data_IF_079875625856
#
_entry.id   IF_079875625856
#
_cell.length_a   1.000
_cell.length_b   1.000
_cell.length_c   1.000
_cell.angle_alpha   90.00
_cell.angle_beta   90.00
_cell.angle_gamma   90.00
#
_symmetry.space_group_name_H-M   'P 1'
#
loop_
_entity.id
_entity.type
_entity.pdbx_description
1 polymer ?
#
# COMPACT_ATOMS: atom_id res chain seq x y z
N UNK A 1 22.80 11.12 -10.19
CA UNK A 1 21.96 11.57 -10.78
C UNK A 1 21.32 12.33 -9.20
N UNK A 2 21.24 13.95 -9.41
CA UNK A 2 21.18 14.81 -8.15
C UNK A 2 19.24 15.42 -8.13
N UNK A 3 18.92 14.53 -7.97
CA UNK A 3 17.14 14.00 -7.54
C UNK A 3 17.49 14.72 -5.53
N UNK A 4 16.43 15.58 -5.43
CA UNK A 4 16.58 15.94 -4.47
C UNK A 4 14.91 15.96 -3.85
N UNK A 5 15.08 15.21 -2.93
CA UNK A 5 13.56 15.24 -2.63
C UNK A 5 12.65 16.56 -2.41
N UNK A 6 11.69 16.74 -2.92
CA UNK A 6 10.69 17.94 -2.92
C UNK A 6 9.37 17.21 -2.24
N UNK A 7 8.95 17.86 -1.09
CA UNK A 7 7.75 17.57 -0.45
C UNK A 7 6.37 18.63 -0.38
N UNK A 8 5.42 19.10 -1.42
CA UNK A 8 4.92 20.40 -1.21
C UNK A 8 3.91 20.20 -0.43
N UNK A 9 3.09 18.85 -0.87
CA UNK A 9 1.84 18.79 -0.20
C UNK A 9 1.35 17.33 -0.49
N UNK A 10 0.99 16.75 -0.07
CA UNK A 10 0.48 15.38 0.44
C UNK A 10 -1.43 15.30 0.78
N UNK A 11 -1.57 15.21 -0.56
CA UNK A 11 -3.30 14.57 -0.80
C UNK A 11 -3.77 13.32 -0.17
N UNK A 12 -4.95 13.31 0.70
CA UNK A 12 -5.64 12.18 1.02
C UNK A 12 -7.08 12.42 0.39
N UNK A 13 -7.48 11.06 -0.43
CA UNK A 13 -8.97 11.08 -1.05
C UNK A 13 -9.42 10.53 -0.36
N UNK A 14 -10.54 10.94 0.38
CA UNK A 14 -11.73 9.96 1.24
C UNK A 14 -13.02 9.95 0.33
N UNK A 15 -12.93 8.35 0.11
CA UNK A 15 -14.12 7.76 -0.55
C UNK A 15 -15.06 7.39 0.40
N UNK A 16 -16.36 7.55 0.30
CA UNK A 16 -17.38 7.24 0.92
C UNK A 16 -18.00 5.93 1.21
N UNK A 17 -16.67 5.08 1.00
CA UNK A 17 -17.06 3.76 1.23
C UNK A 17 -16.66 3.06 2.27
N UNK A 18 -16.83 1.97 2.76
CA UNK A 18 -16.28 1.35 4.19
C UNK A 18 -17.52 1.33 5.25
N UNK A 19 -17.51 0.42 5.91
CA UNK A 19 -18.67 -0.30 7.29
C UNK A 19 -18.65 0.34 8.08
N UNK A 20 -17.86 1.40 8.65
CA UNK A 20 -17.69 1.77 9.93
C UNK A 20 -17.13 3.62 9.46
N UNK A 21 -16.40 3.72 8.87
CA UNK A 21 -15.79 4.64 8.17
C UNK A 21 -15.45 5.10 6.94
N UNK A 22 -15.10 6.39 6.50
CA UNK A 22 -14.92 6.71 5.00
C UNK A 22 -13.63 5.66 4.83
N UNK A 23 -12.91 5.67 3.76
CA UNK A 23 -11.58 5.08 3.11
C UNK A 23 -11.05 6.16 2.95
N UNK A 24 -10.12 6.14 3.37
CA UNK A 24 -8.94 7.40 3.03
C UNK A 24 -7.97 6.40 1.89
N UNK A 25 -7.39 7.20 0.70
CA UNK A 25 -6.54 7.02 0.11
C UNK A 25 -5.19 7.79 -0.04
N UNK A 26 -3.88 6.92 0.31
CA UNK A 26 -2.78 7.86 0.12
C UNK A 26 -2.10 7.71 -1.26
N UNK A 27 -1.20 8.65 -2.18
CA UNK A 27 -0.67 7.96 -3.70
C UNK A 27 1.05 8.69 -3.06
N UNK A 28 1.77 7.75 -4.21
CA UNK A 28 2.88 8.35 -4.11
C UNK A 28 3.33 7.97 -5.49
N UNK A 29 4.68 8.79 -6.09
CA UNK A 29 5.06 8.44 -7.56
C UNK A 29 6.58 7.82 -7.48
N UNK A 30 6.25 6.61 -7.84
CA UNK A 30 8.12 5.76 -8.48
C UNK A 30 8.86 6.24 -6.71
N UNK A 31 9.82 6.91 -7.44
CA UNK A 31 10.95 7.36 -6.09
C UNK A 31 10.34 7.83 -4.80
N UNK A 32 9.37 8.86 -5.08
CA UNK A 32 8.74 9.11 -3.45
C UNK A 32 8.44 8.57 -2.71
N UNK A 33 7.88 7.12 -2.81
CA UNK A 33 6.97 6.02 -2.25
C UNK A 33 8.61 5.36 -1.32
N UNK A 34 9.57 5.87 -1.54
CA UNK A 34 11.16 5.24 -1.00
C UNK A 34 11.20 6.16 0.29
N UNK A 35 10.93 7.41 0.53
CA UNK A 35 10.40 8.70 1.23
C UNK A 35 9.79 7.67 2.48
N UNK A 36 10.56 7.57 3.50
CA UNK A 36 10.56 6.86 4.69
C UNK A 36 9.71 7.51 5.84
N UNK A 37 9.73 9.10 5.64
CA UNK A 37 9.19 10.28 6.29
C UNK A 37 7.70 10.21 5.62
N UNK A 38 7.58 10.46 4.43
CA UNK A 38 6.33 10.27 3.88
C UNK A 38 5.59 8.93 4.32
N UNK A 39 6.13 7.91 4.27
CA UNK A 39 5.42 6.44 4.55
C UNK A 39 4.71 6.53 6.26
N UNK A 40 5.76 7.20 7.29
CA UNK A 40 5.93 7.13 8.35
C UNK A 40 3.98 7.51 8.54
N UNK A 41 4.63 9.52 8.10
CA UNK A 41 3.24 10.02 8.24
C UNK A 41 1.80 9.65 7.60
N UNK A 42 1.72 8.93 6.87
CA UNK A 42 0.71 8.85 5.85
C UNK A 42 0.25 7.43 6.63
N UNK A 43 0.69 6.51 7.53
CA UNK A 43 0.66 5.43 8.20
C UNK A 43 -1.04 5.48 9.18
N UNK A 44 -0.75 6.53 9.62
CA UNK A 44 -2.10 6.78 10.87
C UNK A 44 -3.01 7.65 10.35
N UNK A 45 -2.98 7.64 8.83
CA UNK A 45 -3.81 9.00 8.34
C UNK A 45 -4.40 8.15 6.67
N UNK A 46 -3.73 7.35 5.97
CA UNK A 46 -4.76 6.31 5.46
C UNK A 46 -4.78 5.28 5.72
N UNK A 47 -6.17 5.07 4.59
CA UNK A 47 -6.06 3.08 5.14
C UNK A 47 -5.44 2.37 3.94
N UNK A 48 -5.47 3.19 2.40
CA UNK A 48 -4.61 1.96 1.87
C UNK A 48 -3.53 3.17 0.52
N UNK A 49 -2.28 2.46 0.11
CA UNK A 49 -1.32 3.11 -0.31
C UNK A 49 -1.14 3.07 -1.39
N UNK A 50 -1.05 3.66 -2.52
CA UNK A 50 -1.07 3.48 -3.94
C UNK A 50 0.31 4.54 -4.31
N UNK A 51 1.24 3.46 -5.23
CA UNK A 51 2.43 3.85 -5.51
C UNK A 51 2.15 3.56 -7.77
N UNK A 52 2.13 4.54 -8.06
CA UNK A 52 2.16 4.57 -9.93
C UNK A 52 3.73 4.80 -9.84
N UNK A 53 4.57 3.37 -10.85
CA UNK A 53 5.78 3.40 -10.71
C UNK A 53 6.63 4.07 -12.65
N UNK A 54 7.40 3.89 -12.63
CA UNK A 54 7.89 3.79 -14.21
C UNK A 54 9.52 3.31 -13.59
N UNK A 55 9.63 2.20 -12.97
CA UNK A 55 10.59 1.77 -12.30
C UNK A 55 11.41 0.04 -13.19
N UNK A 56 12.69 0.26 -13.42
CA UNK A 56 13.03 -0.83 -13.86
C UNK A 56 13.99 -1.86 -13.21
N UNK A 57 13.89 -1.13 -11.86
CA UNK A 57 14.50 -1.97 -11.01
C UNK A 57 12.84 -3.02 -10.01
N UNK A 58 12.54 -3.65 -10.77
CA UNK A 58 11.08 -4.34 -10.24
C UNK A 58 11.13 -4.90 -8.84
N UNK A 59 12.41 -5.71 -8.26
CA UNK A 59 13.02 -6.38 -7.15
C UNK A 59 13.11 -5.55 -6.02
N UNK A 60 13.45 -4.58 -6.43
CA UNK A 60 13.66 -3.48 -4.95
C UNK A 60 12.32 -2.90 -5.12
N UNK A 61 11.57 -2.46 -5.62
CA UNK A 61 10.22 -1.53 -5.57
C UNK A 61 9.34 -3.17 -5.17
N UNK A 62 8.94 -4.06 -5.32
CA UNK A 62 8.48 -5.81 -4.66
C UNK A 62 8.82 -5.70 -3.18
N UNK A 63 9.86 -5.96 -3.18
CA UNK A 63 10.74 -5.84 -1.59
C UNK A 63 10.50 -4.62 -0.59
N UNK A 64 10.51 -3.55 -1.37
CA UNK A 64 10.03 -2.00 -0.88
C UNK A 64 8.13 -2.40 -0.31
N UNK A 65 7.29 -2.74 -1.48
CA UNK A 65 5.93 -2.99 -1.03
C UNK A 65 5.73 -4.11 0.20
N UNK A 66 6.15 -5.07 -0.03
CA UNK A 66 6.57 -5.91 1.22
C UNK A 66 6.81 -5.60 2.42
N UNK A 67 7.60 -4.50 2.54
CA UNK A 67 8.01 -3.94 3.83
C UNK A 67 6.85 -3.07 4.04
N UNK A 68 6.48 -2.35 3.28
CA UNK A 68 5.58 -1.26 3.42
C UNK A 68 4.25 -1.70 4.16
N UNK A 69 3.55 -2.70 3.09
CA UNK A 69 2.23 -2.88 3.61
C UNK A 69 2.16 -3.39 5.04
N UNK A 70 3.01 -4.07 5.72
CA UNK A 70 3.16 -4.31 7.09
C UNK A 70 3.44 -2.97 7.95
N UNK A 71 4.60 -2.28 7.97
CA UNK A 71 4.98 -1.31 8.38
C UNK A 71 3.82 -0.06 8.56
N UNK A 72 3.02 0.26 7.80
CA UNK A 72 2.07 0.64 6.96
C UNK A 72 0.26 0.17 7.61
N UNK A 73 0.68 -0.84 7.82
CA UNK A 73 -0.56 -1.87 8.56
C UNK A 73 -1.59 -1.71 7.47
N UNK A 74 -1.54 -1.60 6.29
CA UNK A 74 -2.44 -1.49 5.53
C UNK A 74 -2.05 -1.75 3.81
N UNK A 75 -2.89 -2.14 2.75
CA UNK A 75 -2.92 -2.33 1.70
C UNK A 75 -2.17 -1.61 1.08
N UNK A 76 -0.93 -1.89 0.19
CA UNK A 76 0.01 -1.82 -0.76
C UNK A 76 -0.33 -1.81 -1.94
N UNK A 77 -0.26 -1.15 -3.02
CA UNK A 77 -0.47 -1.18 -4.26
C UNK A 77 0.10 -0.35 -5.15
N UNK A 78 1.19 -1.05 -5.99
CA UNK A 78 2.36 -0.43 -7.05
C UNK A 78 1.59 -1.35 -8.17
N UNK A 79 1.62 0.21 -8.86
CA UNK A 79 1.17 -0.23 -10.75
C UNK A 79 1.96 0.32 -11.25
N UNK A 80 3.00 -0.42 -11.75
CA UNK A 80 4.22 -0.03 -13.01
C UNK A 80 3.96 0.22 -14.38
N UNK A 81 4.79 0.68 -14.99
CA UNK A 81 4.68 0.70 -16.56
C UNK A 81 4.27 -0.62 -17.03
N UNK A 82 3.95 -1.53 -18.23
CA UNK A 82 3.92 -2.12 -18.88
C UNK A 82 5.08 -2.85 -19.38
N UNK A 83 5.93 -1.38 -19.47
CA UNK A 83 7.32 -2.29 -20.49
C UNK A 83 8.52 -2.67 -19.27
N UNK A 84 8.82 -2.60 -18.15
CA UNK A 84 9.16 -2.95 -16.70
C UNK A 84 8.05 -3.85 -16.42
N UNK A 85 6.69 -4.05 -16.47
CA UNK A 85 5.81 -4.77 -15.10
C UNK A 85 6.38 -5.19 -13.51
N UNK A 86 6.06 -5.78 -13.09
CA UNK A 86 6.44 -5.81 -11.51
C UNK A 86 5.21 -4.98 -10.93
N UNK A 87 3.80 -5.07 -11.31
CA UNK A 87 2.98 -4.32 -10.86
C UNK A 87 2.61 -5.39 -9.39
N UNK A 88 2.14 -4.66 -8.42
CA UNK A 88 1.89 -6.32 -7.35
C UNK A 88 1.09 -5.33 -6.29
N UNK A 89 0.09 -6.02 -5.48
CA UNK A 89 -0.63 -5.68 -4.62
C UNK A 89 -0.40 -6.42 -3.11
N UNK A 90 -0.49 -5.92 -1.83
CA UNK A 90 -0.07 -6.55 -0.83
C UNK A 90 -0.88 -6.16 0.13
N UNK A 91 -1.30 -6.53 1.07
CA UNK A 91 -1.73 -6.04 2.36
C UNK A 91 -1.34 -7.12 3.68
N UNK A 92 -1.69 -6.66 5.17
CA UNK A 92 -1.06 -7.35 6.00
C UNK A 92 -1.60 -8.42 6.53
N UNK A 93 -1.95 -9.18 5.68
CA UNK A 93 -2.17 -10.99 5.61
C UNK A 93 -1.09 -11.86 6.28
N UNK A 94 -1.78 -12.75 6.76
CA UNK A 94 -0.67 -13.86 7.21
C UNK A 94 -0.54 -15.18 5.86
N UNK A 95 0.91 -15.49 5.67
CA UNK A 95 0.89 -16.91 4.88
C UNK A 95 0.78 -15.98 2.86
N UNK A 96 0.35 -16.80 2.70
CA UNK A 96 -0.06 -16.69 1.27
C UNK A 96 -1.26 -15.39 0.79
N UNK A 97 -1.62 -15.09 1.71
CA UNK A 97 -3.06 -13.99 1.53
C UNK A 97 -2.20 -12.93 1.45
N UNK A 98 -1.29 -12.41 1.40
CA UNK A 98 -0.55 -11.14 1.98
C UNK A 98 -0.40 -10.57 0.65
N UNK A 99 -0.53 -11.79 -0.51
CA UNK A 99 0.04 -11.05 -2.20
C UNK A 99 -1.28 -11.24 -2.23
N UNK A 100 -2.07 -10.31 -3.22
CA UNK A 100 -3.33 -10.02 -4.01
C UNK A 100 -2.93 -10.25 -5.30
N UNK A 101 -2.24 -9.46 -5.82
CA UNK A 101 -2.26 -9.71 -7.18
C UNK A 101 -0.40 -9.39 -7.81
N UNK A 102 -0.02 -10.08 -8.44
CA UNK A 102 1.53 -9.58 -8.88
C UNK A 102 1.45 -10.35 -10.60
N UNK A 103 1.94 -9.07 -11.29
CA UNK A 103 2.43 -9.61 -12.71
C UNK A 103 3.73 -9.70 -12.79
N UNK A 104 4.60 -10.75 -13.50
CA UNK A 104 5.37 -10.51 -13.68
C UNK A 104 5.77 -10.22 -15.47
N UNK A 105 6.61 -9.83 -16.31
CA UNK A 105 7.01 -9.73 -17.31
C UNK A 105 7.01 -8.24 -17.92
N UNK A 106 7.72 -8.15 -18.62
CA UNK A 106 7.95 -6.72 -19.12
C UNK A 106 7.27 -6.89 -20.77
N UNK A 107 7.01 -5.27 -21.06
CA UNK A 107 5.99 -5.56 -22.48
C UNK A 107 5.10 -5.99 -23.14
N UNK A 108 4.25 -6.37 -21.65
CA UNK A 108 2.83 -6.31 -21.96
C UNK A 108 1.97 -5.10 -20.95
N UNK A 109 0.93 -5.57 -21.62
CA UNK A 109 -0.35 -4.77 -20.84
C UNK A 109 -1.04 -6.08 -20.18
N UNK A 110 -0.75 -5.41 -19.00
CA UNK A 110 -1.62 -6.26 -17.99
C UNK A 110 -2.74 -5.91 -17.16
N UNK A 111 -4.00 -5.99 -16.85
CA UNK A 111 -4.53 -5.38 -15.98
C UNK A 111 -4.75 -6.27 -15.05
N UNK A 112 -4.82 -6.20 -13.49
CA UNK A 112 -5.37 -6.82 -12.55
C UNK A 112 -6.37 -6.00 -12.02
N UNK A 113 -7.48 -6.91 -11.59
CA UNK A 113 -8.80 -6.29 -10.65
C UNK A 113 -9.19 -7.37 -9.80
N UNK A 114 -9.13 -6.39 -8.77
CA UNK A 114 -9.27 -7.32 -7.03
C UNK A 114 -9.94 -6.07 -6.46
N UNK A 115 -10.41 -6.75 -5.41
CA UNK A 115 -11.56 -6.59 -4.09
C UNK A 115 -10.55 -6.40 -3.40
N UNK A 116 -10.49 -5.33 -1.93
CA UNK A 116 -9.43 -5.31 -0.94
C UNK A 116 -10.86 -4.38 0.10
N UNK A 117 -11.02 -5.26 1.50
CA UNK A 117 -11.29 -4.74 2.44
C UNK A 117 -10.48 -4.23 3.09
N UNK A 118 -10.11 -2.81 3.33
CA UNK A 118 -9.40 -2.17 4.42
C UNK A 118 -9.64 -2.18 6.08
N UNK A 119 -10.72 -2.26 6.15
CA UNK A 119 -11.62 -1.97 7.35
C UNK A 119 -10.93 -2.94 8.63
N UNK A 120 -10.66 -4.30 8.16
CA UNK A 120 -9.81 -5.06 9.63
C UNK A 120 -8.64 -3.93 10.08
N UNK A 121 -7.67 -3.37 8.98
CA UNK A 121 -6.47 -2.69 9.32
C UNK A 121 -6.82 -1.13 10.04
N UNK A 122 -8.04 -0.55 10.04
CA UNK A 122 -7.87 0.64 10.63
C UNK A 122 -7.63 0.85 12.01
N UNK A 123 -8.27 -0.73 12.90
CA UNK A 123 -8.01 -0.39 14.52
C UNK A 123 -7.29 -2.27 15.01
N UNK A 124 -6.89 -1.70 16.44
CA UNK A 124 -6.28 -2.40 16.88
C UNK A 124 -7.19 -3.93 17.54
N UNK A 125 -8.30 -3.38 17.51
CA UNK A 125 -9.14 -4.19 17.98
C UNK A 125 -9.44 -5.23 17.11
N UNK A 126 -9.58 -6.65 17.79
CA UNK A 126 -9.76 -8.07 17.02
C UNK A 126 -11.06 -7.91 16.45
N UNK A 127 -10.65 -7.80 14.72
CA UNK A 127 -12.39 -7.51 14.21
C UNK A 127 -13.00 -9.22 14.36
N UNK A 128 -14.12 -8.98 14.19
CA UNK A 128 -14.87 -9.95 13.92
C UNK A 128 -14.91 -10.63 12.65
N UNK A 129 -13.60 -10.65 12.02
CA UNK A 129 -13.51 -10.93 10.81
C UNK A 129 -13.25 -12.51 10.42
N UNK A 130 -13.79 -13.49 9.31
CA UNK A 130 -13.66 -14.56 8.87
C UNK A 130 -12.17 -14.84 8.64
N UNK A 131 -10.93 -13.99 8.30
CA UNK A 131 -9.58 -14.21 8.06
C UNK A 131 -8.86 -13.76 9.23
N UNK A 132 -7.99 -14.20 9.40
CA UNK A 132 -6.96 -14.18 10.63
C UNK A 132 -6.04 -12.86 9.98
N UNK A 133 -5.99 -11.94 10.90
CA UNK A 133 -4.87 -10.90 10.62
C UNK A 133 -3.28 -10.91 11.08
N UNK A 134 -2.14 -10.54 10.36
CA UNK A 134 -0.67 -10.68 10.68
C UNK A 134 -0.90 -9.42 12.51
N UNK A 135 -0.48 -9.93 13.39
CA UNK A 135 -0.12 -9.25 14.58
C UNK A 135 0.21 -7.68 13.67
N UNK A 136 -0.26 -6.60 14.32
CA UNK A 136 0.47 -5.43 13.97
C UNK A 136 1.47 -4.77 14.42
N UNK A 137 2.08 -4.35 13.67
CA UNK A 137 3.49 -3.33 13.68
C UNK A 137 3.67 -2.89 15.29
N UNK A 138 4.85 -2.66 15.68
CA UNK A 138 5.44 -2.12 16.60
C UNK A 138 4.35 -0.64 16.98
N UNK A 139 4.26 -0.30 18.08
CA UNK A 139 3.57 1.33 17.97
C UNK A 139 2.76 1.63 17.01
N UNK A 140 1.53 0.53 16.26
CA UNK A 140 0.66 1.03 15.92
C UNK A 140 -0.58 0.98 16.87
N UNK A 141 -1.38 1.81 16.78
CA UNK A 141 -2.51 2.07 17.85
C UNK A 141 -3.83 1.99 17.34
N UNK A 142 -3.71 2.34 15.70
CA UNK A 142 -4.48 2.08 14.82
C UNK A 142 -4.85 3.33 14.19
N UNK A 143 -5.98 3.79 13.19
CA UNK A 143 -5.78 4.78 12.92
C UNK A 143 -7.55 5.74 13.51
N UNK A 144 -7.33 7.32 13.81
CA UNK A 144 -8.20 8.56 14.02
C UNK A 144 -9.40 7.96 13.16
N UNK A 145 -10.71 8.06 13.24
CA UNK A 145 -11.75 7.90 13.38
C UNK A 145 -12.19 8.64 12.32
#
# INVERSE_FOLDING_TARGET
>A
MGVKGYRPHVTLIELPIGAKTRTRVAAAICYDATDLDLVSDLRDKSDMFLVAALNQDVQTFDNMVAALHFHMYQPVVLANSGEFGGSTAQAPLPKHERLIAHVHGGNQLAVSVFEIDVSPFKSTKKPKASKELKAHPAGYTGRPY
#
